data_IF_531365465458
#
_entry.id   IF_531365465458
#
_cell.length_a   1.000
_cell.length_b   1.000
_cell.length_c   1.000
_cell.angle_alpha   90.00
_cell.angle_beta   90.00
_cell.angle_gamma   90.00
#
_symmetry.space_group_name_H-M   'P 1'
#
loop_
_entity.id
_entity.type
_entity.pdbx_description
1 polymer ?
#
# COMPACT_ATOMS: atom_id res chain seq x y z
N UNK A 1 -19.28 25.28 6.49
CA UNK A 1 -19.25 24.64 5.66
C UNK A 1 -19.99 23.26 6.36
N UNK A 2 -20.60 22.86 5.58
CA UNK A 2 -21.25 21.55 6.69
C UNK A 2 -20.26 20.17 6.55
N UNK A 3 -20.44 19.42 7.84
CA UNK A 3 -19.48 18.17 7.85
C UNK A 3 -19.27 17.42 6.47
N UNK A 4 -20.65 17.11 5.68
CA UNK A 4 -20.55 16.36 4.48
C UNK A 4 -20.37 16.86 3.76
N UNK A 5 -20.49 18.42 3.14
CA UNK A 5 -19.58 19.13 2.16
C UNK A 5 -18.12 19.31 2.62
N UNK A 6 -17.42 19.14 3.60
CA UNK A 6 -16.17 18.79 4.14
C UNK A 6 -15.40 17.71 3.86
N UNK A 7 -16.70 16.50 4.06
CA UNK A 7 -16.02 15.14 3.43
C UNK A 7 -15.66 15.27 2.44
N UNK A 8 -16.51 15.42 1.55
CA UNK A 8 -16.54 15.55 0.33
C UNK A 8 -15.47 16.15 -0.55
N UNK A 9 -14.78 16.89 0.15
CA UNK A 9 -13.93 17.76 -0.27
C UNK A 9 -12.47 16.92 0.42
N UNK A 10 -12.95 16.56 1.37
CA UNK A 10 -11.41 15.61 2.03
C UNK A 10 -11.34 14.61 0.53
N UNK A 11 -12.51 14.16 0.61
CA UNK A 11 -12.27 12.71 -0.08
C UNK A 11 -11.94 13.13 -1.81
N UNK A 12 -12.18 14.09 -2.09
CA UNK A 12 -11.82 14.51 -3.93
C UNK A 12 -10.67 14.68 -3.90
N UNK A 13 -10.12 15.55 -2.61
CA UNK A 13 -8.37 16.06 -2.21
C UNK A 13 -7.61 15.29 -2.32
N UNK A 14 -7.52 14.11 -1.35
CA UNK A 14 -6.99 12.98 -1.18
C UNK A 14 -7.35 12.11 -2.57
N UNK A 15 -8.14 11.61 -2.96
CA UNK A 15 -8.23 10.68 -4.40
C UNK A 15 -6.90 11.77 -5.47
N UNK A 16 -7.54 12.72 -5.77
CA UNK A 16 -6.71 13.63 -6.56
C UNK A 16 -5.21 13.43 -6.61
N UNK A 17 -4.87 13.70 -5.09
CA UNK A 17 -3.42 13.31 -4.26
C UNK A 17 -2.68 12.17 -4.69
N UNK A 18 -3.65 11.06 -4.55
CA UNK A 18 -3.24 9.54 -4.41
C UNK A 18 -3.01 9.43 -6.48
N UNK A 19 -3.82 10.05 -7.15
CA UNK A 19 -3.86 9.83 -8.34
C UNK A 19 -2.42 10.45 -8.67
N UNK A 20 -1.96 11.73 -8.53
CA UNK A 20 -0.55 12.12 -8.88
C UNK A 20 0.61 11.41 -8.02
N UNK A 21 0.29 11.63 -6.58
CA UNK A 21 1.40 10.69 -5.71
C UNK A 21 1.56 9.12 -6.17
N UNK A 22 0.42 8.46 -7.06
CA UNK A 22 0.30 6.95 -7.10
C UNK A 22 1.36 7.30 -8.73
N UNK A 23 1.18 7.88 -9.85
CA UNK A 23 1.81 8.15 -10.91
C UNK A 23 3.44 8.30 -10.46
N UNK A 24 3.73 9.07 -9.87
CA UNK A 24 4.78 9.22 -9.20
C UNK A 24 5.78 7.75 -9.05
N UNK A 25 4.92 7.47 -8.01
CA UNK A 25 5.36 5.92 -7.39
C UNK A 25 5.61 5.20 -8.07
N UNK A 26 4.79 4.96 -9.00
CA UNK A 26 4.65 4.15 -10.08
C UNK A 26 5.75 3.79 -11.19
N UNK A 27 6.03 5.27 -11.43
CA UNK A 27 6.70 5.78 -12.69
C UNK A 27 8.24 5.29 -12.61
N UNK A 28 8.65 6.02 -10.88
CA UNK A 28 9.62 5.03 -10.60
C UNK A 28 10.31 3.81 -10.37
N UNK A 29 9.46 3.18 -9.48
CA UNK A 29 9.26 1.41 -9.54
C UNK A 29 9.52 0.90 -10.62
N UNK A 30 8.91 1.12 -11.60
CA UNK A 30 8.93 0.69 -13.31
C UNK A 30 10.31 0.12 -14.01
N UNK A 31 11.48 1.48 -13.22
CA UNK A 31 12.61 0.89 -13.57
C UNK A 31 13.74 0.89 -12.65
N UNK A 32 13.34 1.07 -10.95
CA UNK A 32 14.28 0.84 -9.67
C UNK A 32 14.82 -0.13 -10.12
N UNK A 33 14.66 -1.22 -10.38
CA UNK A 33 15.60 -2.30 -10.75
C UNK A 33 16.65 -2.35 -11.43
N UNK A 34 16.57 -1.87 -12.95
CA UNK A 34 17.22 -1.28 -13.75
C UNK A 34 18.32 -0.39 -13.04
N UNK A 35 17.58 0.34 -12.77
CA UNK A 35 18.85 1.85 -12.43
C UNK A 35 19.95 1.22 -10.97
N UNK A 36 19.23 0.27 -10.22
CA UNK A 36 20.20 -0.32 -9.42
C UNK A 36 20.82 -1.14 -9.61
N UNK A 37 20.74 -1.94 -10.79
CA UNK A 37 21.46 -2.84 -11.32
C UNK A 37 22.62 -1.96 -11.93
N UNK A 38 22.30 -1.01 -12.56
CA UNK A 38 22.98 -0.12 -13.89
C UNK A 38 24.53 0.28 -13.11
N UNK A 39 23.98 1.37 -11.52
CA UNK A 39 24.55 2.08 -10.71
C UNK A 39 25.84 0.91 -10.40
N UNK A 40 25.00 0.13 -9.67
CA UNK A 40 26.16 -1.39 -8.72
C UNK A 40 26.82 -1.83 -9.86
N UNK A 41 26.82 -2.37 -11.40
CA UNK A 41 26.74 -2.78 -12.09
C UNK A 41 27.00 -4.31 -12.49
N UNK A 42 25.97 -4.27 -11.37
CA UNK A 42 25.85 -5.95 -11.02
C UNK A 42 24.19 -6.43 -11.10
N UNK A 43 23.55 -7.54 -12.05
CA UNK A 43 22.68 -8.13 -11.70
C UNK A 43 21.58 -8.18 -10.26
N UNK A 44 23.02 -8.79 -9.45
CA UNK A 44 22.52 -9.84 -8.08
C UNK A 44 22.25 -8.27 -7.37
N UNK A 45 22.29 -7.17 -7.40
CA UNK A 45 22.06 -5.73 -6.48
C UNK A 45 21.06 -5.62 -7.00
N UNK A 46 20.44 -5.89 -8.07
CA UNK A 46 19.03 -5.11 -8.65
C UNK A 46 18.06 -4.96 -7.91
N UNK A 47 17.49 -5.95 -6.92
CA UNK A 47 16.82 -6.01 -5.97
C UNK A 47 16.61 -5.41 -4.72
N UNK A 48 17.67 -4.87 -4.17
CA UNK A 48 17.93 -4.34 -3.56
C UNK A 48 17.56 -3.07 -3.03
N UNK A 49 17.17 -2.03 -4.36
CA UNK A 49 16.28 -1.21 -4.25
C UNK A 49 14.72 -1.22 -4.25
N UNK A 50 14.55 -2.04 -4.87
CA UNK A 50 13.04 -2.40 -3.72
C UNK A 50 12.58 -2.55 -2.75
N UNK A 51 13.74 -3.68 -2.50
CA UNK A 51 13.98 -3.93 -0.42
C UNK A 51 13.90 -2.50 0.37
N UNK A 52 14.86 -1.66 -0.06
CA UNK A 52 15.26 -0.54 0.37
C UNK A 52 13.82 0.62 0.33
N UNK A 53 13.15 0.60 -1.24
CA UNK A 53 11.90 1.43 -1.27
C UNK A 53 11.03 0.53 0.26
N UNK A 54 10.54 -0.64 0.13
CA UNK A 54 9.86 -1.02 1.01
C UNK A 54 10.74 -0.66 2.51
N UNK A 55 11.06 -1.60 2.90
CA UNK A 55 11.86 -1.11 4.09
C UNK A 55 11.53 0.46 4.33
N UNK A 56 12.03 1.58 3.98
CA UNK A 56 11.74 3.05 3.60
C UNK A 56 10.01 3.21 3.70
N UNK A 57 9.35 2.38 3.30
CA UNK A 57 8.17 2.62 3.63
C UNK A 57 7.33 2.33 4.86
N UNK A 58 7.54 1.07 5.09
CA UNK A 58 7.54 0.88 6.62
C UNK A 58 8.06 2.14 7.78
N UNK A 59 9.66 2.09 7.64
CA UNK A 59 9.91 3.39 8.72
C UNK A 59 9.20 4.60 8.57
N UNK A 60 9.27 5.00 7.31
CA UNK A 60 8.21 6.74 6.95
C UNK A 60 6.87 6.16 7.26
N UNK A 61 6.19 5.00 7.20
CA UNK A 61 4.89 4.94 8.46
C UNK A 61 5.17 5.41 9.35
N UNK A 62 5.69 4.96 10.33
CA UNK A 62 5.98 5.48 11.69
C UNK A 62 6.30 6.96 11.67
N UNK A 63 7.43 7.12 10.85
CA UNK A 63 7.05 9.19 11.20
C UNK A 63 5.74 9.89 10.61
N UNK A 64 5.39 9.20 9.94
CA UNK A 64 4.01 9.74 8.71
C UNK A 64 2.95 9.76 10.47
N UNK A 65 3.11 8.83 10.82
CA UNK A 65 1.59 8.50 12.11
C UNK A 65 2.73 9.90 13.09
N UNK A 66 3.84 9.47 13.67
CA UNK A 66 4.10 10.66 14.55
C UNK A 66 3.43 11.78 14.22
N UNK A 67 3.98 12.17 13.12
CA UNK A 67 3.68 14.11 12.68
C UNK A 67 2.09 13.86 12.41
N UNK A 68 1.54 12.57 11.62
CA UNK A 68 -0.22 13.34 11.86
C UNK A 68 -0.76 13.04 13.35
N UNK A 69 -0.39 12.50 14.21
CA UNK A 69 -1.04 12.08 15.66
C UNK A 69 -0.50 14.08 16.44
N UNK A 70 0.65 14.49 16.03
CA UNK A 70 1.00 16.03 16.95
C UNK A 70 0.42 16.96 16.03
N UNK A 71 0.07 16.65 14.30
CA UNK A 71 -0.26 18.19 13.58
C UNK A 71 -1.07 18.06 12.70
N UNK A 72 -2.03 16.56 12.72
CA UNK A 72 -2.86 16.22 11.73
C UNK A 72 -2.52 15.55 10.40
N UNK A 73 -3.20 15.01 10.26
CA UNK A 73 -3.13 14.92 8.33
C UNK A 73 -2.80 15.25 7.36
N UNK A 74 -3.03 16.62 7.45
CA UNK A 74 -1.89 17.44 6.11
C UNK A 74 -0.71 17.30 6.60
N UNK A 75 0.03 17.98 7.83
CA UNK A 75 1.28 17.65 7.50
C UNK A 75 2.31 16.89 7.75
N UNK A 76 1.32 15.25 7.90
CA UNK A 76 1.90 13.69 7.98
C UNK A 76 2.07 13.67 6.55
N UNK A 77 1.13 13.74 5.67
CA UNK A 77 1.01 13.09 4.92
C UNK A 77 1.96 14.20 3.93
N UNK A 78 1.89 15.30 3.92
CA UNK A 78 3.12 16.25 2.88
C UNK A 78 4.72 15.81 3.65
N UNK A 79 4.58 15.19 5.02
CA UNK A 79 6.51 14.81 5.38
C UNK A 79 6.31 13.47 4.49
N UNK A 80 5.69 13.29 4.35
CA UNK A 80 5.95 11.82 3.42
C UNK A 80 6.39 11.63 2.36
N UNK A 81 5.74 12.72 1.44
CA UNK A 81 6.05 13.06 0.40
C UNK A 81 7.30 13.89 0.04
N UNK A 82 7.28 14.85 1.47
CA UNK A 82 8.43 15.78 0.92
C UNK A 82 9.81 14.80 1.53
N UNK A 83 10.18 13.56 2.06
CA UNK A 83 10.81 12.47 2.38
C UNK A 83 11.40 11.93 1.13
N UNK A 84 10.23 11.51 0.29
CA UNK A 84 10.08 11.12 -0.56
C UNK A 84 10.65 12.05 -2.48
N UNK A 85 10.13 13.39 -2.15
CA UNK A 85 11.07 14.27 -3.49
C UNK A 85 12.54 14.07 -2.35
N UNK A 86 13.10 14.28 -1.47
CA UNK A 86 14.20 14.64 -1.41
C UNK A 86 15.06 12.86 -1.72
N UNK A 87 14.63 11.95 -1.65
CA UNK A 87 14.82 10.10 -1.79
C UNK A 87 14.76 10.40 -3.44
N UNK A 88 13.88 10.89 -4.46
CA UNK A 88 14.08 11.28 -5.64
C UNK A 88 15.34 11.81 -6.09
N UNK A 89 15.52 13.13 -5.74
CA UNK A 89 16.37 14.09 -5.89
C UNK A 89 18.21 13.26 -5.10
N UNK A 90 18.10 12.65 -3.89
CA UNK A 90 19.06 11.65 -4.07
C UNK A 90 19.54 10.76 -4.94
N UNK A 91 18.17 9.51 -5.68
CA UNK A 91 18.11 8.71 -6.73
C UNK A 91 19.07 9.29 -8.24
N UNK A 92 18.26 10.88 -8.28
CA UNK A 92 18.77 11.66 -9.57
C UNK A 92 20.46 11.90 -9.46
N UNK A 93 20.92 12.56 -7.88
CA UNK A 93 22.68 12.28 -8.11
C UNK A 93 23.14 11.66 -8.02
N UNK A 94 22.84 10.32 -7.25
CA UNK A 94 22.90 8.90 -6.91
C UNK A 94 23.58 8.37 -8.69
N UNK A 95 22.96 8.37 -9.48
CA UNK A 95 22.61 8.07 -10.85
C UNK A 95 24.03 9.05 -11.30
N UNK A 96 24.01 9.81 -11.43
CA UNK A 96 25.05 10.89 -11.72
C UNK A 96 26.55 10.81 -11.46
N UNK A 97 26.87 10.29 -10.16
CA UNK A 97 28.18 10.71 -9.24
C UNK A 97 28.48 8.58 -9.30
N UNK A 98 27.54 8.10 -9.25
CA UNK A 98 27.60 6.41 -9.95
C UNK A 98 27.58 5.93 -8.25
N UNK A 99 27.15 6.61 -7.70
CA UNK A 99 26.94 5.97 -5.92
C UNK A 99 26.02 4.79 -5.56
N UNK A 100 26.12 3.77 -5.62
CA UNK A 100 24.66 2.81 -5.01
C UNK A 100 24.64 2.82 -3.38
N UNK A 101 25.53 3.29 -2.52
CA UNK A 101 25.12 3.86 -1.36
C UNK A 101 24.08 4.89 -1.27
N UNK A 102 24.26 5.47 -1.98
CA UNK A 102 23.36 7.20 -1.93
C UNK A 102 22.42 6.89 -2.87
N UNK A 103 22.11 5.84 -3.60
CA UNK A 103 20.89 5.31 -4.27
C UNK A 103 20.29 4.55 -3.77
N UNK A 104 20.40 3.82 -2.74
CA UNK A 104 19.90 2.69 -1.74
C UNK A 104 19.55 3.86 -0.62
N UNK A 105 19.81 5.00 -0.41
CA UNK A 105 19.20 5.78 0.74
C UNK A 105 18.54 6.96 -0.14
N UNK A 106 18.13 6.64 -0.98
CA UNK A 106 17.48 7.43 -2.45
C UNK A 106 16.14 6.78 -2.38
N UNK A 107 16.20 5.18 -2.49
CA UNK A 107 15.21 4.79 -2.51
C UNK A 107 14.15 4.31 -1.24
N UNK A 108 15.48 4.03 -0.42
CA UNK A 108 14.63 4.07 1.23
C UNK A 108 13.86 6.04 1.51
N UNK A 109 14.35 6.55 1.23
CA UNK A 109 13.27 8.05 1.78
C UNK A 109 12.34 7.60 0.80
N UNK A 110 12.51 7.54 -0.40
CA UNK A 110 11.89 7.41 -1.90
C UNK A 110 10.06 6.80 -0.95
N UNK A 111 10.62 5.81 -0.39
CA UNK A 111 9.51 4.84 0.13
C UNK A 111 8.80 6.30 1.19
N UNK A 112 8.64 7.22 1.45
CA UNK A 112 7.68 8.05 1.76
C UNK A 112 6.78 8.05 1.57
N UNK A 113 6.54 8.16 -0.01
CA UNK A 113 5.40 8.40 -1.04
C UNK A 113 4.79 6.93 -0.84
N UNK A 114 5.31 6.46 -1.04
CA UNK A 114 4.34 4.95 -0.04
C UNK A 114 3.95 4.89 0.74
N UNK A 115 4.43 5.73 2.00
CA UNK A 115 3.55 5.89 3.16
C UNK A 115 2.96 6.49 3.02
N UNK A 116 2.82 7.65 2.57
CA UNK A 116 1.55 8.25 2.47
C UNK A 116 0.17 8.14 1.59
N UNK A 117 0.64 7.31 0.65
CA UNK A 117 -0.62 7.04 -0.07
C UNK A 117 -1.39 5.51 0.32
N UNK A 118 -0.49 4.82 1.25
CA UNK A 118 -1.34 3.73 2.24
C UNK A 118 -1.89 4.88 3.44
N UNK A 119 -1.49 5.79 4.37
CA UNK A 119 -2.61 6.64 5.14
C UNK A 119 -3.25 7.53 4.61
N UNK A 120 -3.06 7.99 2.98
CA UNK A 120 -4.68 8.74 3.13
C UNK A 120 -5.93 7.83 3.07
N UNK A 121 -5.94 6.61 2.45
CA UNK A 121 -7.26 5.84 2.75
C UNK A 121 -8.05 6.34 4.01
N UNK A 122 -6.85 6.38 5.07
CA UNK A 122 -7.60 6.39 6.42
C UNK A 122 -7.93 8.06 7.13
N UNK A 123 -7.12 8.48 6.10
CA UNK A 123 -7.83 10.30 6.65
C UNK A 123 -9.13 10.62 5.99
N UNK A 124 -9.36 9.44 4.69
CA UNK A 124 -10.60 9.34 4.04
C UNK A 124 -12.09 9.06 5.17
N UNK A 125 -11.38 8.85 6.24
CA UNK A 125 -12.62 8.32 7.34
C UNK A 125 -12.96 9.09 8.29
N UNK A 126 -11.70 9.82 8.45
CA UNK A 126 -11.54 10.74 9.91
C UNK A 126 -13.14 11.55 10.11
N UNK A 127 -13.53 12.01 8.90
CA UNK A 127 -15.17 12.54 8.86
C UNK A 127 -16.21 11.70 8.36
N UNK A 128 -16.08 10.56 8.03
CA UNK A 128 -17.31 9.56 7.36
C UNK A 128 -17.82 9.35 8.60
N UNK A 129 -19.04 8.96 8.49
CA UNK A 129 -20.08 8.76 9.44
C UNK A 129 -19.88 6.48 8.98
N UNK A 130 -20.47 6.52 10.24
CA UNK A 130 -19.88 4.73 10.38
C UNK A 130 -20.72 3.91 9.05
N UNK A 131 -21.28 4.19 8.32
CA UNK A 131 -23.08 3.85 7.28
C UNK A 131 -21.63 4.16 5.84
N UNK A 132 -21.00 4.84 5.91
CA UNK A 132 -20.56 5.36 4.52
C UNK A 132 -18.54 5.38 4.30
N UNK A 133 -17.80 4.49 5.42
CA UNK A 133 -16.47 4.69 6.20
C UNK A 133 -15.90 3.82 5.43
N UNK A 134 -16.37 2.78 4.62
CA UNK A 134 -15.49 1.84 3.56
C UNK A 134 -15.88 2.05 2.17
N UNK A 135 -16.89 3.17 2.10
CA UNK A 135 -16.86 3.77 0.73
C UNK A 135 -15.80 5.30 0.85
N UNK A 136 -16.00 5.81 1.83
CA UNK A 136 -14.94 6.93 1.56
C UNK A 136 -13.32 6.20 1.45
N UNK A 137 -13.32 5.19 2.02
CA UNK A 137 -11.69 4.44 2.08
C UNK A 137 -11.28 4.13 0.98
N UNK A 138 -12.29 3.68 -0.21
CA UNK A 138 -12.53 2.90 -0.91
C UNK A 138 -12.08 3.59 -2.59
N UNK A 139 -12.85 4.47 -2.30
CA UNK A 139 -12.47 6.24 -3.59
C UNK A 139 -11.34 6.12 -3.53
N UNK A 140 -10.37 6.40 -2.36
CA UNK A 140 -8.82 6.89 -2.36
C UNK A 140 -7.96 5.57 -2.45
N UNK A 141 -8.22 4.42 -2.49
CA UNK A 141 -7.81 3.14 -2.99
C UNK A 141 -7.68 2.97 -4.47
N UNK A 142 -9.03 2.93 -4.92
CA UNK A 142 -9.20 3.34 -6.40
C UNK A 142 -8.46 4.53 -7.25
N UNK A 143 -8.32 5.12 -6.43
CA UNK A 143 -7.57 6.57 -7.17
C UNK A 143 -6.40 6.44 -7.64
N UNK A 144 -5.66 5.06 -6.94
CA UNK A 144 -4.62 4.67 -7.24
C UNK A 144 -4.23 3.82 -8.49
N UNK A 145 -5.42 3.07 -8.97
CA UNK A 145 -5.31 2.98 -10.17
C UNK A 145 -4.79 3.54 -11.25
N UNK A 146 -5.28 4.81 -11.43
CA UNK A 146 -4.57 5.93 -12.53
C UNK A 146 -3.27 5.95 -12.42
N UNK A 147 -2.69 5.88 -11.33
CA UNK A 147 -1.05 6.07 -10.90
C UNK A 147 -0.61 4.68 -11.08
N UNK A 148 -1.32 3.35 -10.87
CA UNK A 148 -0.65 2.31 -11.11
C UNK A 148 -0.29 1.96 -12.80
N UNK A 149 -1.82 2.44 -13.39
CA UNK A 149 -1.45 2.18 -14.78
C UNK A 149 -0.97 3.02 -15.70
N UNK A 150 -0.85 4.46 -15.24
CA UNK A 150 -0.42 5.52 -16.15
C UNK A 150 1.21 5.48 -15.66
N UNK A 151 1.98 5.15 -14.46
CA UNK A 151 3.10 5.05 -14.08
C UNK A 151 4.13 4.54 -15.31
N UNK A 152 4.14 3.07 -15.34
CA UNK A 152 5.16 2.20 -16.10
C UNK A 152 4.90 2.97 -17.92
N UNK A 153 3.80 3.58 -18.16
CA UNK A 153 3.94 4.23 -19.56
C UNK A 153 4.52 5.26 -19.69
N UNK A 154 5.18 6.26 -18.46
CA UNK A 154 5.70 7.29 -18.19
C UNK A 154 7.50 6.95 -18.59
N UNK A 155 8.20 5.65 -18.71
CA UNK A 155 8.93 5.52 -19.11
C UNK A 155 9.76 5.82 -20.57
N UNK A 156 8.78 5.64 -21.57
CA UNK A 156 9.04 6.31 -23.03
C UNK A 156 9.91 8.16 -22.62
N UNK A 157 8.27 8.66 -22.27
CA UNK A 157 8.32 10.18 -21.85
C UNK A 157 9.76 10.77 -21.05
N UNK A 158 9.92 10.07 -19.81
CA UNK A 158 10.92 9.97 -19.01
C UNK A 158 12.43 9.71 -19.64
N UNK A 159 12.51 8.53 -20.52
CA UNK A 159 13.58 9.01 -21.12
C UNK A 159 13.98 10.27 -21.94
N UNK A 160 12.80 11.06 -22.87
CA UNK A 160 12.94 11.60 -23.70
C UNK A 160 13.36 13.23 -22.47
N UNK A 161 13.01 12.59 -21.34
CA UNK A 161 12.66 14.15 -20.06
C UNK A 161 14.90 13.98 -19.79
N UNK A 162 15.22 13.02 -19.72
CA UNK A 162 16.31 12.91 -19.19
C UNK A 162 17.38 13.21 -20.74
N UNK A 163 16.98 12.49 -21.81
CA UNK A 163 17.96 13.31 -22.85
C UNK A 163 18.33 15.05 -22.45
N UNK A 164 17.04 15.48 -22.46
CA UNK A 164 16.99 16.95 -22.71
C UNK A 164 17.63 17.52 -21.75
N UNK A 165 18.01 16.96 -20.28
CA UNK A 165 18.14 17.21 -18.94
C UNK A 165 19.52 17.10 -19.09
N UNK A 166 20.26 15.90 -20.29
CA UNK A 166 21.58 15.43 -20.45
C UNK A 166 22.15 14.35 -19.14
N UNK A 167 20.69 13.73 -18.53
CA UNK A 167 20.80 12.62 -17.77
C UNK A 167 21.15 11.48 -18.31
N UNK A 168 21.71 10.57 -17.38
CA UNK A 168 20.80 9.36 -17.87
C UNK A 168 20.00 8.57 -18.23
N UNK A 169 19.19 7.89 -18.82
CA UNK A 169 17.92 7.34 -19.28
C UNK A 169 17.30 6.83 -18.34
N UNK A 170 17.69 6.00 -17.29
CA UNK A 170 16.90 5.16 -16.44
C UNK A 170 16.45 6.24 -15.33
N UNK A 171 17.28 7.39 -15.39
CA UNK A 171 16.32 8.47 -14.31
C UNK A 171 15.70 9.27 -14.71
N UNK A 172 14.84 9.26 -15.78
CA UNK A 172 13.92 10.47 -16.34
C UNK A 172 12.54 9.67 -16.04
N UNK A 173 12.78 8.48 -15.66
CA UNK A 173 10.84 8.17 -14.74
C UNK A 173 10.89 9.24 -13.44
N UNK A 174 12.11 8.94 -12.99
CA UNK A 174 11.94 9.55 -11.63
C UNK A 174 12.04 11.05 -11.38
N UNK A 175 12.90 11.75 -12.75
CA UNK A 175 12.21 13.25 -12.87
C UNK A 175 10.75 13.48 -12.85
N UNK A 176 10.34 12.70 -13.64
CA UNK A 176 8.59 12.58 -13.70
C UNK A 176 7.80 12.19 -12.56
N UNK A 177 8.68 11.19 -11.85
CA UNK A 177 8.40 11.10 -9.98
C UNK A 177 8.40 12.22 -9.47
N UNK A 178 9.28 12.69 -9.82
CA UNK A 178 9.32 13.84 -8.21
C UNK A 178 8.13 15.09 -8.66
N UNK A 179 8.21 15.50 -10.06
CA UNK A 179 7.40 15.97 -10.61
C UNK A 179 5.74 15.59 -9.83
N UNK A 180 4.96 14.42 -10.36
CA UNK A 180 4.08 13.76 -9.72
C UNK A 180 3.88 14.10 -8.25
N UNK A 181 5.13 13.90 -7.44
CA UNK A 181 4.89 13.61 -5.82
C UNK A 181 4.92 15.10 -5.30
N UNK A 182 5.42 15.86 -6.13
CA UNK A 182 5.56 17.38 -5.81
C UNK A 182 4.04 17.93 -6.11
N UNK A 183 3.41 17.48 -7.23
CA UNK A 183 1.97 18.48 -7.43
C UNK A 183 1.27 17.12 -6.10
N UNK A 184 0.86 16.40 -5.73
CA UNK A 184 0.75 15.54 -4.75
C UNK A 184 0.77 15.95 -3.50
N UNK A 185 1.97 16.46 -3.13
CA UNK A 185 2.40 17.29 -1.78
C UNK A 185 1.86 18.60 -1.74
N UNK A 186 1.58 19.43 -3.18
CA UNK A 186 1.49 20.82 -3.53
C UNK A 186 -0.45 20.96 -3.05
N UNK A 187 -0.96 19.77 -3.56
CA UNK A 187 -2.38 19.82 -3.58
C UNK A 187 -3.33 19.53 -1.92
N UNK A 188 -2.26 18.74 -1.29
CA UNK A 188 -2.62 18.37 -0.07
C UNK A 188 -2.47 19.77 0.66
N UNK A 189 -1.36 20.61 0.39
CA UNK A 189 -1.14 21.81 1.63
C UNK A 189 -1.76 22.52 1.07
N UNK A 190 -2.18 23.09 -0.24
CA UNK A 190 -3.48 23.72 -0.46
C UNK A 190 -4.77 23.22 -0.07
N UNK A 191 -5.02 22.24 -0.48
CA UNK A 191 -6.39 22.08 -0.72
C UNK A 191 -7.23 21.17 0.54
N UNK A 192 -6.09 20.57 1.67
CA UNK A 192 -6.62 19.93 2.39
C UNK A 192 -6.69 20.50 3.84
N UNK A 193 -8.04 21.85 3.90
CA UNK A 193 -7.88 22.57 4.64
C UNK A 193 -9.60 22.42 4.77
N UNK A 194 -10.42 22.68 5.89
CA UNK A 194 -9.55 22.35 7.48
C UNK A 194 -8.80 20.89 7.38
N UNK A 195 -8.17 20.36 8.35
CA UNK A 195 -7.28 19.45 8.60
C UNK A 195 -8.78 18.24 8.88
N UNK A 196 -8.66 17.17 8.35
CA UNK A 196 -9.87 16.00 8.41
C UNK A 196 -9.55 15.66 10.02
N UNK A 197 -8.49 15.67 10.82
CA UNK A 197 -7.89 14.83 11.79
C UNK A 197 -8.57 15.62 12.61
N UNK A 198 -7.95 17.00 12.55
CA UNK A 198 -7.88 17.71 13.53
C UNK A 198 -9.68 18.34 14.00
N UNK A 199 -10.30 18.64 12.55
CA UNK A 199 -11.74 19.10 12.56
C UNK A 199 -12.68 17.57 13.04
N UNK A 200 -12.34 16.56 12.86
CA UNK A 200 -13.03 15.27 13.66
C UNK A 200 -12.25 15.77 15.17
N UNK A 201 -11.36 15.79 15.68
CA UNK A 201 -10.31 15.61 17.17
C UNK A 201 -12.15 17.03 18.09
N UNK A 202 -11.62 18.21 17.04
CA UNK A 202 -12.55 19.12 17.63
C UNK A 202 -14.39 18.96 18.04
N UNK A 203 -14.94 18.09 16.99
CA UNK A 203 -16.14 17.43 17.01
C UNK A 203 -16.69 17.17 18.45
N UNK A 204 -15.32 16.15 19.12
CA UNK A 204 -15.44 15.05 19.92
C UNK A 204 -14.74 15.62 21.15
N UNK A 205 -14.75 16.85 21.19
CA UNK A 205 -14.08 17.73 22.73
C UNK A 205 -15.10 17.84 23.82
N UNK A 206 -16.48 17.65 23.28
CA UNK A 206 -17.39 17.85 24.48
C UNK A 206 -18.01 16.45 25.24
N UNK A 207 -17.08 15.35 24.92
CA UNK A 207 -17.25 14.27 25.51
C UNK A 207 -16.10 13.13 26.13
N UNK A 208 -14.82 13.72 25.69
CA UNK A 208 -13.79 12.91 26.54
C UNK A 208 -12.93 13.61 27.26
N UNK A 209 -12.53 12.95 28.37
CA UNK A 209 -11.68 13.49 29.33
C UNK A 209 -10.47 13.36 29.75
N UNK A 210 -9.46 14.07 29.53
CA UNK A 210 -8.16 14.40 29.43
C UNK A 210 -7.17 13.00 29.68
N UNK A 211 -7.23 12.00 28.87
CA UNK A 211 -6.04 10.84 29.15
C UNK A 211 -4.53 11.20 29.98
N UNK A 212 -4.54 11.12 31.37
CA UNK A 212 -3.56 10.66 32.12
C UNK A 212 -2.10 10.97 31.62
N UNK A 213 -2.62 9.62 30.70
CA UNK A 213 -1.13 8.56 30.60
C UNK A 213 -0.25 9.20 28.92
N UNK A 214 -0.80 10.61 28.78
CA UNK A 214 -0.46 11.11 27.40
C UNK A 214 0.87 11.56 27.43
N UNK A 215 1.64 11.68 28.24
CA UNK A 215 3.35 12.10 27.86
C UNK A 215 4.43 10.98 28.48
N UNK A 216 4.13 9.45 28.55
CA UNK A 216 5.50 8.64 29.05
C UNK A 216 5.14 7.85 27.85
N UNK A 217 5.03 7.22 27.26
CA UNK A 217 4.92 6.22 26.16
C UNK A 217 5.21 6.41 24.39
N UNK A 218 5.99 6.05 24.25
CA UNK A 218 6.31 5.97 22.64
C UNK A 218 4.95 5.66 21.80
N UNK A 219 4.46 6.62 20.52
CA UNK A 219 3.46 6.56 20.19
C UNK A 219 3.08 5.00 19.49
N UNK A 220 4.44 4.60 18.82
CA UNK A 220 4.70 2.88 18.75
C UNK A 220 4.05 1.81 19.56
N UNK A 221 4.41 2.36 21.05
CA UNK A 221 3.87 1.12 21.73
C UNK A 221 2.55 1.56 22.44
N UNK A 222 1.90 2.82 22.31
CA UNK A 222 0.55 3.00 22.32
C UNK A 222 -0.68 2.54 21.35
N UNK A 223 0.12 2.48 20.06
CA UNK A 223 -0.38 1.74 19.21
C UNK A 223 -0.58 0.01 18.76
N UNK A 224 0.45 -0.20 19.67
CA UNK A 224 0.73 -1.97 19.73
C UNK A 224 -0.47 -2.00 20.40
N UNK A 225 -0.62 -1.45 21.81
CA UNK A 225 -1.57 -1.60 23.12
C UNK A 225 -2.73 -1.51 22.71
N UNK A 226 -3.61 -0.58 21.86
CA UNK A 226 -4.62 -0.70 21.82
C UNK A 226 -5.20 -1.56 20.62
N UNK A 227 -3.87 -1.63 19.75
CA UNK A 227 -4.47 -2.73 18.84
C UNK A 227 -4.72 -4.17 19.22
N UNK A 228 -3.46 -4.75 20.00
CA UNK A 228 -3.87 -5.77 21.43
C UNK A 228 -5.38 -5.83 21.96
N UNK A 229 -5.24 -5.13 22.55
CA UNK A 229 -6.31 -5.00 23.43
C UNK A 229 -7.74 -4.66 22.97
N UNK A 230 -8.19 -4.95 21.24
CA UNK A 230 -9.13 -4.51 20.88
C UNK A 230 -8.97 -5.87 20.10
N UNK A 231 -10.08 -6.67 20.07
CA UNK A 231 -10.30 -7.77 19.05
C UNK A 231 -10.12 -7.38 17.36
N UNK A 232 -10.75 -6.36 17.29
CA UNK A 232 -11.99 -5.95 15.77
C UNK A 232 -10.36 -5.36 15.74
N UNK A 233 -9.16 -4.46 15.98
CA UNK A 233 -8.71 -3.64 15.51
C UNK A 233 -7.60 -4.81 15.15
N UNK A 234 -7.01 -5.56 16.43
CA UNK A 234 -6.23 -7.06 16.02
C UNK A 234 -6.60 -7.65 14.65
N UNK A 235 -8.11 -8.29 14.36
CA UNK A 235 -8.50 -8.51 12.94
C UNK A 235 -8.15 -7.71 12.01
N UNK A 236 -8.30 -6.75 11.75
CA UNK A 236 -8.38 -5.78 10.81
C UNK A 236 -6.33 -5.36 10.48
N UNK A 237 -5.95 -5.74 11.43
CA UNK A 237 -4.32 -5.76 11.42
C UNK A 237 -4.23 -7.24 10.79
N UNK A 238 -4.29 -8.03 11.16
CA UNK A 238 -3.95 -9.65 10.52
C UNK A 238 -5.05 -10.13 8.78
N UNK A 239 -6.07 -9.16 8.94
CA UNK A 239 -6.28 -9.44 7.62
C UNK A 239 -5.77 -8.54 6.66
N UNK A 240 -5.21 -7.38 6.94
CA UNK A 240 -4.40 -6.66 5.86
C UNK A 240 -3.05 -7.52 5.85
N UNK A 241 -2.36 -7.78 7.06
CA UNK A 241 -1.16 -8.81 7.01
C UNK A 241 -1.33 -9.61 6.48
N UNK A 242 -2.26 -10.88 6.54
CA UNK A 242 -2.05 -11.91 5.65
C UNK A 242 -3.03 -12.18 4.73
N UNK A 243 -3.62 -10.87 3.87
CA UNK A 243 -3.79 -10.70 2.77
C UNK A 243 -2.85 -10.31 2.13
N UNK A 244 -2.10 -9.14 2.47
CA UNK A 244 -0.81 -8.96 1.91
C UNK A 244 0.44 -9.96 1.76
N UNK A 245 0.70 -10.66 2.46
CA UNK A 245 1.64 -12.24 2.57
C UNK A 245 1.21 -13.11 1.19
N UNK A 246 0.29 -13.36 1.35
CA UNK A 246 -0.50 -14.57 0.20
C UNK A 246 -0.49 -13.52 -1.35
N UNK A 247 -0.90 -12.35 -1.36
CA UNK A 247 -1.27 -11.45 -2.78
C UNK A 247 0.67 -11.38 -3.33
N UNK A 248 1.15 -10.64 -2.30
CA UNK A 248 2.87 -10.43 -2.45
C UNK A 248 3.75 -12.09 -3.05
N UNK A 249 3.43 -12.66 -2.11
CA UNK A 249 4.30 -14.41 -2.64
C UNK A 249 3.92 -14.90 -3.65
N UNK A 250 2.33 -14.83 -3.85
CA UNK A 250 2.24 -15.47 -5.35
C UNK A 250 2.77 -14.34 -6.49
N UNK A 251 2.31 -13.12 -6.25
CA UNK A 251 2.65 -12.51 -7.65
C UNK A 251 3.87 -12.17 -7.75
N UNK A 252 4.84 -12.15 -6.84
CA UNK A 252 6.38 -11.34 -7.14
C UNK A 252 6.85 -12.83 -7.96
N UNK A 253 6.36 -14.49 -7.53
CA UNK A 253 7.08 -15.26 -8.56
C UNK A 253 6.27 -15.81 -9.70
N UNK A 254 5.27 -14.73 -9.67
CA UNK A 254 4.56 -15.17 -10.94
C UNK A 254 4.80 -15.00 -12.33
N UNK A 255 5.87 -13.96 -12.68
CA UNK A 255 6.61 -13.42 -13.82
C UNK A 255 7.46 -14.82 -14.17
N UNK A 256 8.31 -14.88 -13.13
CA UNK A 256 9.34 -16.72 -13.30
C UNK A 256 8.80 -17.78 -13.45
N UNK A 257 7.35 -17.89 -13.11
CA UNK A 257 6.85 -19.25 -13.60
C UNK A 257 6.19 -18.94 -14.84
N UNK A 258 6.06 -17.86 -15.40
CA UNK A 258 5.49 -17.92 -16.70
C UNK A 258 6.75 -17.53 -17.90
N UNK A 259 7.55 -17.63 -17.08
CA UNK A 259 9.31 -17.26 -18.31
C UNK A 259 9.40 -18.67 -18.01
N UNK A 260 9.25 -19.36 -17.16
CA UNK A 260 10.24 -20.74 -17.25
C UNK A 260 9.31 -21.28 -18.40
N UNK A 261 8.30 -21.40 -18.95
CA UNK A 261 7.06 -22.09 -19.72
C UNK A 261 7.17 -20.91 -21.25
N UNK A 262 8.48 -20.30 -21.25
CA UNK A 262 8.57 -19.40 -22.41
C UNK A 262 7.84 -18.21 -22.68
N UNK A 263 6.61 -17.80 -21.63
CA UNK A 263 5.58 -16.28 -21.82
C UNK A 263 6.69 -15.60 -22.42
N UNK A 264 5.98 -14.39 -23.33
CA UNK A 264 6.89 -13.50 -23.64
C UNK A 264 6.39 -12.09 -22.54
N UNK A 265 7.62 -11.20 -22.56
CA UNK A 265 6.95 -10.19 -21.70
C UNK A 265 5.95 -8.87 -21.88
N UNK A 266 5.54 -9.12 -23.35
CA UNK A 266 4.24 -8.72 -23.20
C UNK A 266 3.04 -8.98 -22.77
N UNK A 267 3.05 -10.67 -22.55
CA UNK A 267 2.05 -11.32 -22.05
C UNK A 267 2.02 -11.22 -20.03
N UNK A 268 3.61 -11.36 -19.93
CA UNK A 268 3.89 -11.24 -18.51
C UNK A 268 2.77 -10.00 -18.00
N UNK A 269 3.76 -8.93 -18.95
CA UNK A 269 3.03 -7.26 -18.49
C UNK A 269 1.72 -7.41 -18.55
N UNK A 270 0.73 -7.79 -19.29
CA UNK A 270 -0.77 -7.83 -19.63
C UNK A 270 -1.21 -8.99 -18.44
N UNK A 271 -0.60 -9.47 -17.73
CA UNK A 271 -0.97 -10.40 -16.78
C UNK A 271 -0.65 -9.89 -15.49
N UNK A 272 0.11 -9.30 -15.52
CA UNK A 272 0.57 -8.15 -13.95
C UNK A 272 -0.53 -6.87 -14.06
N UNK A 273 -0.44 -6.32 -15.13
CA UNK A 273 -1.93 -5.14 -15.37
C UNK A 273 -3.27 -5.47 -14.86
N UNK A 274 -3.70 -6.45 -15.35
CA UNK A 274 -4.18 -7.16 -14.84
C UNK A 274 -4.82 -7.57 -13.37
N UNK A 275 -4.08 -7.60 -12.75
CA UNK A 275 -3.86 -8.15 -11.63
C UNK A 275 -4.08 -7.30 -10.58
N UNK A 276 -3.18 -5.76 -11.06
CA UNK A 276 -3.47 -4.47 -10.76
C UNK A 276 -4.79 -3.30 -10.57
N UNK A 277 -5.61 -4.33 -11.95
CA UNK A 277 -6.97 -3.93 -11.93
C UNK A 277 -7.98 -4.85 -11.06
N UNK A 278 -7.53 -5.57 -10.62
CA UNK A 278 -8.12 -6.98 -9.91
C UNK A 278 -7.56 -6.06 -8.31
N UNK A 279 -6.73 -5.72 -7.86
CA UNK A 279 -6.63 -4.78 -6.68
C UNK A 279 -7.21 -3.17 -6.56
N UNK A 280 -7.51 -2.72 -7.67
CA UNK A 280 -7.84 -1.55 -6.89
C UNK A 280 -8.99 -0.84 -8.05
N UNK A 281 -9.47 -1.94 -9.05
CA UNK A 281 -10.01 -0.81 -10.01
C UNK A 281 -11.98 -1.50 -9.22
N UNK A 282 -12.19 -2.60 -8.44
CA UNK A 282 -13.05 -2.89 -8.19
C UNK A 282 -13.22 -2.76 -6.19
N UNK A 283 -12.10 -1.60 -5.88
CA UNK A 283 -12.36 -1.24 -4.84
C UNK A 283 -13.46 -0.46 -4.07
N UNK A 284 -14.28 0.42 -5.10
CA UNK A 284 -15.61 1.05 -5.05
C UNK A 284 -16.54 -0.16 -4.38
N UNK A 285 -16.31 -1.37 -5.15
CA UNK A 285 -17.14 -2.12 -5.26
C UNK A 285 -17.65 -2.90 -3.31
N UNK A 286 -16.13 -3.00 -2.81
CA UNK A 286 -15.72 -3.82 -1.86
C UNK A 286 -15.90 -3.00 -0.56
N UNK A 287 -16.05 -1.55 -0.68
CA UNK A 287 -16.36 -0.34 0.23
C UNK A 287 -17.91 -0.13 0.17
N UNK A 288 -18.53 -0.50 -0.53
CA UNK A 288 -20.00 -0.63 -0.58
C UNK A 288 -20.45 -2.02 0.06
N UNK A 289 -19.66 -3.22 -0.04
CA UNK A 289 -19.87 -4.23 0.68
C UNK A 289 -19.45 -4.18 1.65
N UNK A 290 -18.82 -3.12 2.19
CA UNK A 290 -18.45 -3.64 3.58
C UNK A 290 -19.32 -2.53 4.18
N UNK A 291 -19.73 -1.31 3.78
CA UNK A 291 -20.68 -0.58 4.46
C UNK A 291 -21.92 -1.26 4.53
N UNK A 292 -22.09 -2.21 3.58
CA UNK A 292 -23.67 -2.72 3.61
C UNK A 292 -23.35 -4.43 4.29
N UNK A 293 -22.67 -5.30 4.61
CA UNK A 293 -22.97 -5.84 5.24
C UNK A 293 -22.06 -6.12 6.26
N UNK A 294 -21.11 -5.01 6.48
CA UNK A 294 -19.69 -4.73 7.80
C UNK A 294 -18.51 -5.56 6.91
N UNK A 295 -17.55 -4.99 7.96
CA UNK A 295 -15.96 -5.49 7.69
C UNK A 295 -16.05 -6.95 7.69
N UNK A 296 -16.48 -7.80 8.76
CA UNK A 296 -15.99 -9.01 8.58
C UNK A 296 -16.17 -9.47 7.97
N UNK A 297 -17.57 -9.95 7.33
CA UNK A 297 -17.73 -10.80 6.17
C UNK A 297 -17.37 -10.66 5.03
N UNK A 298 -17.03 -9.51 4.87
CA UNK A 298 -16.38 -9.20 3.21
C UNK A 298 -14.52 -9.67 3.64
N UNK A 299 -14.03 -9.51 4.88
CA UNK A 299 -12.63 -10.00 5.34
C UNK A 299 -12.82 -12.16 4.81
N UNK A 300 -14.01 -12.46 5.34
CA UNK A 300 -14.14 -13.93 4.62
C UNK A 300 -14.34 -14.13 3.58
N UNK A 301 -14.99 -13.08 2.56
CA UNK A 301 -15.09 -13.55 1.38
C UNK A 301 -13.88 -13.32 0.28
N UNK A 302 -13.28 -11.88 1.52
CA UNK A 302 -11.97 -11.75 0.90
C UNK A 302 -10.49 -13.21 0.92
N UNK A 303 -10.78 -13.60 1.83
CA UNK A 303 -9.52 -15.18 2.49
C UNK A 303 -10.44 -15.74 1.42
N UNK A 304 -11.66 -16.09 1.01
CA UNK A 304 -12.37 -17.41 0.20
C UNK A 304 -12.20 -16.80 -1.20
N UNK A 305 -11.67 -15.59 -1.76
CA UNK A 305 -11.43 -14.83 -2.68
C UNK A 305 -9.82 -15.79 -2.89
N UNK A 306 -8.98 -15.02 -2.32
CA UNK A 306 -7.41 -15.69 -1.62
C UNK A 306 -7.09 -16.84 -1.64
N UNK A 307 -8.13 -17.64 -0.88
CA UNK A 307 -7.73 -19.51 -0.98
C UNK A 307 -8.14 -19.47 -2.69
N UNK A 308 -9.64 -19.24 -3.13
CA UNK A 308 -9.29 -19.68 -4.38
C UNK A 308 -8.14 -19.43 -5.87
N UNK A 309 -7.39 -18.26 -5.34
CA UNK A 309 -6.97 -17.67 -6.33
C UNK A 309 -5.41 -18.33 -6.15
N UNK A 310 -5.39 -18.56 -5.13
CA UNK A 310 -4.00 -19.55 -4.69
C UNK A 310 -3.95 -21.07 -5.28
N UNK A 311 -5.23 -21.83 -4.91
CA UNK A 311 -5.23 -22.89 -5.65
C UNK A 311 -5.66 -22.80 -6.94
N UNK A 312 -5.84 -22.19 -7.73
CA UNK A 312 -6.38 -22.07 -8.71
C UNK A 312 -4.38 -21.87 -9.53
N UNK A 313 -3.79 -20.41 -9.00
CA UNK A 313 -2.21 -20.75 -9.32
C UNK A 313 -1.39 -21.88 -8.84
N UNK A 314 -1.84 -22.03 -8.12
CA UNK A 314 -1.33 -24.00 -7.66
C UNK A 314 -1.30 -24.88 -8.78
N UNK A 315 -2.44 -24.98 -9.03
CA UNK A 315 -3.01 -25.77 -10.26
C UNK A 315 -2.04 -25.62 -11.61
N UNK A 316 -1.38 -24.13 -12.22
CA UNK A 316 -1.02 -24.22 -13.25
C UNK A 316 0.56 -24.69 -13.89
N UNK A 317 -0.08 -25.28 -15.03
CA UNK A 317 1.92 -25.53 -15.26
C UNK A 317 2.45 -24.64 -15.70
N UNK A 318 3.94 -24.61 -16.16
CA UNK A 318 4.37 -23.58 -16.03
C UNK A 318 3.84 -22.84 -17.37
N UNK A 319 4.36 -21.30 -17.92
CA UNK A 319 3.77 -20.42 -18.83
C UNK A 319 2.64 -20.12 -18.46
N UNK A 320 2.07 -19.47 -19.80
CA UNK A 320 0.80 -18.35 -19.73
C UNK A 320 -0.25 -19.46 -19.70
N UNK A 321 -1.47 -18.96 -18.98
CA UNK A 321 -2.51 -19.97 -18.94
C UNK A 321 -3.98 -18.70 -18.80
N UNK A 322 -5.10 -18.72 -19.48
CA UNK A 322 -6.17 -18.12 -18.63
C UNK A 322 -6.32 -18.27 -17.04
N UNK A 323 -6.39 -19.38 -16.93
CA UNK A 323 -5.99 -19.96 -15.62
C UNK A 323 -5.55 -19.22 -14.35
N UNK A 324 -4.26 -19.04 -15.02
CA UNK A 324 -3.09 -17.90 -13.82
C UNK A 324 -3.72 -16.76 -14.19
N UNK A 325 -4.09 -15.90 -15.44
CA UNK A 325 -4.58 -14.95 -15.42
C UNK A 325 -5.84 -14.29 -14.45
N UNK A 326 -6.83 -15.87 -14.46
CA UNK A 326 -8.23 -15.67 -13.46
C UNK A 326 -7.47 -15.62 -12.48
N UNK A 327 -6.43 -16.29 -12.04
CA UNK A 327 -5.64 -16.44 -10.34
C UNK A 327 -5.57 -15.19 -10.21
N UNK A 328 -4.67 -14.26 -10.82
CA UNK A 328 -4.33 -13.29 -10.21
C UNK A 328 -4.96 -11.97 -10.48
N UNK A 329 -6.41 -11.89 -10.93
CA UNK A 329 -7.12 -10.97 -10.78
C UNK A 329 -8.05 -11.61 -10.08
N UNK A 330 -8.18 -12.44 -9.69
CA UNK A 330 -9.11 -13.17 -8.08
C UNK A 330 -8.06 -12.58 -7.02
N UNK A 331 -6.69 -12.80 -7.00
CA UNK A 331 -5.51 -12.36 -6.06
C UNK A 331 -5.43 -11.33 -5.79
N UNK A 332 -5.67 -9.99 -7.03
CA UNK A 332 -5.87 -8.68 -6.36
C UNK A 332 -7.54 -8.47 -6.04
N UNK A 333 -8.19 -8.69 -6.21
CA UNK A 333 -9.50 -8.91 -5.73
C UNK A 333 -9.71 -9.21 -3.95
N UNK A 334 -9.40 -10.07 -3.75
CA UNK A 334 -9.10 -10.72 -2.63
C UNK A 334 -8.39 -10.02 -1.87
N UNK A 335 -7.37 -9.68 -2.19
CA UNK A 335 -6.60 -8.31 -1.48
C UNK A 335 -6.95 -7.14 -1.59
N UNK A 336 -7.88 -6.24 -2.53
CA UNK A 336 -8.80 -5.43 -2.05
C UNK A 336 -9.83 -5.50 -1.08
N UNK A 337 -10.88 -6.61 -0.87
CA UNK A 337 -11.79 -7.26 -0.11
C UNK A 337 -11.12 -7.25 1.62
N UNK A 338 -9.44 -7.58 2.11
CA UNK A 338 -8.34 -7.64 2.93
C UNK A 338 -8.03 -6.82 3.63
N UNK A 339 -7.79 -5.68 2.34
CA UNK A 339 -7.53 -4.35 2.70
C UNK A 339 -8.17 -3.09 2.97
N UNK A 340 -9.81 -3.20 2.58
CA UNK A 340 -10.43 -2.33 2.78
C UNK A 340 -11.27 -2.73 3.53
N UNK A 341 -11.48 -4.00 3.94
CA UNK A 341 -12.31 -4.18 5.18
C UNK A 341 -11.45 -3.91 6.76
N UNK A 342 -10.10 -4.71 6.63
CA UNK A 342 -9.34 -4.94 7.72
C UNK A 342 -8.79 -3.24 8.22
N UNK A 343 -8.98 -2.48 7.16
CA UNK A 343 -8.41 -0.81 7.26
C UNK A 343 -9.98 -0.01 7.96
N UNK A 344 -11.02 -0.05 7.44
CA UNK A 344 -12.42 -0.31 7.87
C UNK A 344 -12.58 -0.41 9.52
N UNK A 345 -11.97 -1.64 9.59
CA UNK A 345 -12.69 -2.41 10.81
C UNK A 345 -11.35 -1.62 11.86
N UNK A 346 -9.97 -1.17 11.43
CA UNK A 346 -9.01 -0.76 12.56
C UNK A 346 -10.08 0.36 12.91
N UNK A 347 -10.06 1.23 11.95
CA UNK A 347 -10.47 2.32 12.14
C UNK A 347 -11.58 2.46 12.78
N UNK A 348 -12.80 1.80 12.68
CA UNK A 348 -13.82 1.68 13.94
C UNK A 348 -13.70 1.06 15.12
N UNK A 349 -12.64 0.47 15.32
CA UNK A 349 -12.40 -0.26 16.64
C UNK A 349 -11.46 0.68 17.38
N UNK A 350 -10.60 1.72 17.08
CA UNK A 350 -9.47 2.69 17.56
C UNK A 350 -10.34 3.78 18.10
N UNK A 351 -9.94 4.22 18.64
CA UNK A 351 -10.50 5.83 19.22
C UNK A 351 -9.56 6.53 18.16
N UNK A 352 -10.54 7.83 18.43
CA UNK A 352 -9.73 8.72 16.95
C UNK A 352 -8.72 9.31 17.55
N UNK A 353 -8.26 9.45 18.93
CA UNK A 353 -7.11 10.23 19.02
C UNK A 353 -5.70 9.04 18.72
N UNK A 354 -6.15 7.73 18.86
CA UNK A 354 -5.04 6.70 19.07
C UNK A 354 -4.71 5.72 17.41
N UNK A 355 -5.59 6.61 16.38
CA UNK A 355 -6.07 6.26 15.12
C UNK A 355 -4.79 6.32 14.31
N UNK A 356 -3.97 7.59 14.47
CA UNK A 356 -2.61 7.94 13.55
C UNK A 356 -1.90 6.47 14.08
N UNK A 357 -1.38 6.50 14.89
CA UNK A 357 -0.40 5.76 15.90
C UNK A 357 -0.81 3.95 15.58
N UNK A 358 -1.63 3.33 15.39
CA UNK A 358 -2.45 2.37 15.34
C UNK A 358 -2.55 2.21 13.66
N UNK A 359 -2.66 3.48 12.84
CA UNK A 359 -2.94 2.92 11.28
C UNK A 359 -1.30 2.74 10.71
N UNK A 360 -0.40 3.58 11.51
CA UNK A 360 1.08 3.49 11.05
C UNK A 360 1.71 2.14 11.34
N UNK A 361 1.10 1.61 12.54
CA UNK A 361 1.73 0.07 13.07
C UNK A 361 1.08 -0.99 11.49
N UNK A 362 -0.10 -0.74 11.59
CA UNK A 362 -0.53 -1.68 10.09
C UNK A 362 0.20 -1.83 9.57
N UNK A 363 0.80 -0.24 8.92
CA UNK A 363 1.08 -0.21 7.72
C UNK A 363 2.52 -0.50 7.72
N UNK A 364 3.27 -0.81 8.93
CA UNK A 364 4.51 -1.49 9.14
C UNK A 364 4.41 -2.68 9.25
N UNK A 365 3.29 -3.27 9.98
CA UNK A 365 2.97 -4.91 9.86
C UNK A 365 2.60 -5.09 8.47
N UNK A 366 2.04 -4.90 7.68
CA UNK A 366 1.83 -4.77 6.10
C UNK A 366 3.15 -4.99 5.49
N UNK A 367 4.08 -3.86 5.62
CA UNK A 367 4.96 -3.95 4.77
C UNK A 367 5.90 -4.94 5.08
N UNK A 368 5.82 -5.17 6.60
CA UNK A 368 7.25 -6.47 6.56
C UNK A 368 6.83 -7.86 6.40
N UNK A 369 5.10 -8.05 6.48
CA UNK A 369 4.40 -8.76 6.11
C UNK A 369 4.79 -9.48 4.35
N UNK A 370 4.49 -8.04 3.57
CA UNK A 370 4.52 -8.61 2.06
C UNK A 370 6.35 -8.78 1.94
N UNK A 371 7.02 -7.95 2.25
CA UNK A 371 8.62 -8.06 2.80
C UNK A 371 8.88 -9.62 2.84
N UNK A 372 9.06 -10.29 3.91
CA UNK A 372 8.78 -11.22 4.60
C UNK A 372 8.66 -12.58 3.84
N UNK A 373 7.18 -12.08 2.93
CA UNK A 373 6.36 -13.26 2.50
C UNK A 373 7.08 -13.06 0.72
N UNK A 374 7.63 -11.96 -0.19
CA UNK A 374 8.06 -12.19 -0.93
C UNK A 374 9.71 -12.62 -0.93
N UNK A 375 10.47 -12.64 0.23
CA UNK A 375 11.50 -13.31 -0.10
C UNK A 375 11.75 -15.00 0.32
N UNK A 376 10.29 -15.48 1.76
CA UNK A 376 10.40 -16.72 1.63
C UNK A 376 9.98 -17.24 0.57
N UNK A 377 8.85 -16.61 -0.66
CA UNK A 377 8.54 -16.82 -1.70
C UNK A 377 9.93 -17.35 -2.43
N UNK A 378 10.46 -17.08 -2.66
CA UNK A 378 11.76 -16.94 -3.84
C UNK A 378 12.33 -18.88 -3.47
N UNK A 379 12.60 -18.56 -1.82
CA UNK A 379 12.86 -19.99 -1.24
C UNK A 379 11.97 -21.03 -1.07
N UNK A 380 10.89 -21.08 -1.70
CA UNK A 380 9.36 -21.79 -1.38
C UNK A 380 9.85 -22.78 -2.50
N UNK A 381 9.78 -21.63 -3.29
CA UNK A 381 9.96 -21.55 -5.11
C UNK A 381 10.76 -22.48 -5.72
N UNK A 382 12.20 -21.98 -5.25
CA UNK A 382 13.17 -22.78 -5.58
C UNK A 382 13.54 -24.03 -4.34
N UNK A 383 13.30 -24.47 -3.69
CA UNK A 383 13.08 -25.66 -3.17
C UNK A 383 11.47 -26.53 -3.49
N UNK A 384 10.67 -26.39 -3.91
CA UNK A 384 9.72 -27.38 -4.06
C UNK A 384 8.10 -26.50 -5.19
N UNK A 385 8.97 -25.34 -5.95
CA UNK A 385 8.38 -25.31 -7.24
C UNK A 385 6.91 -23.91 -6.46
N UNK A 386 5.80 -23.45 -7.58
CA UNK A 386 5.29 -22.70 -7.78
C UNK A 386 4.02 -23.41 -7.21
N UNK A 387 3.86 -24.26 -7.61
CA UNK A 387 2.89 -24.91 -7.09
C UNK A 387 2.71 -25.21 -5.44
N UNK A 388 3.95 -25.46 -4.79
CA UNK A 388 3.73 -25.35 -3.04
C UNK A 388 3.32 -24.11 -2.97
N UNK A 389 4.00 -22.69 -3.61
CA UNK A 389 3.98 -21.52 -2.52
C UNK A 389 2.12 -21.48 -3.02
N UNK A 390 1.68 -21.60 -4.02
CA UNK A 390 0.33 -21.69 -4.35
C UNK A 390 -0.42 -22.25 -2.87
N UNK A 391 -0.24 -23.48 -2.45
CA UNK A 391 -0.82 -24.00 -1.61
C UNK A 391 -0.52 -23.67 -0.02
N UNK A 392 0.78 -22.89 0.10
CA UNK A 392 0.85 -22.21 1.27
C UNK A 392 0.03 -20.81 1.31
N UNK A 393 0.27 -20.54 0.41
CA UNK A 393 -0.45 -19.11 0.54
C UNK A 393 -2.28 -18.99 0.73
N UNK A 394 -2.70 -20.25 -0.29
CA UNK A 394 -4.12 -20.74 0.23
C UNK A 394 -4.30 -21.10 1.64
N UNK A 395 -2.93 -21.89 2.26
CA UNK A 395 -3.02 -22.11 3.47
C UNK A 395 -3.13 -21.17 4.56
N UNK A 396 -2.20 -20.17 4.43
CA UNK A 396 -2.60 -18.29 5.20
C UNK A 396 -4.16 -17.73 4.81
N UNK A 397 -4.32 -17.89 3.37
CA UNK A 397 -5.79 -17.40 3.13
C UNK A 397 -7.26 -18.06 3.85
N UNK A 398 -6.96 -19.61 3.90
CA UNK A 398 -8.09 -20.47 4.94
C UNK A 398 -7.29 -20.27 6.42
N UNK A 399 -6.59 -19.70 6.90
CA UNK A 399 -6.26 -19.38 8.04
C UNK A 399 -6.77 -18.18 8.36
N UNK A 400 -6.89 -17.04 7.63
CA UNK A 400 -7.74 -15.45 7.99
C UNK A 400 -9.22 -16.34 7.91
N UNK A 401 -9.55 -16.70 6.96
CA UNK A 401 -11.14 -17.31 7.04
C UNK A 401 -11.43 -17.75 8.13
N UNK A 402 -10.34 -19.41 8.55
CA UNK A 402 -11.23 -19.40 9.90
C UNK A 402 -11.04 -18.65 10.99
N UNK A 403 -10.40 -17.64 10.86
CA UNK A 403 -10.06 -16.51 12.08
C UNK A 403 -11.01 -15.39 12.25
N UNK A 404 -11.68 -15.25 11.58
CA UNK A 404 -12.86 -14.29 11.31
C UNK A 404 -13.76 -14.50 12.33
N UNK A 405 -14.73 -15.87 11.86
CA UNK A 405 -15.57 -16.10 13.15
C UNK A 405 -15.18 -16.10 14.95
N UNK A 406 -13.74 -16.44 14.91
CA UNK A 406 -13.61 -16.90 16.10
C UNK A 406 -13.38 -14.83 17.30
N UNK A 407 -13.00 -14.15 16.42
CA UNK A 407 -12.97 -13.18 16.70
C UNK A 407 -14.21 -12.63 17.20
N UNK A 408 -15.71 -12.85 16.90
CA UNK A 408 -16.96 -13.19 17.56
C UNK A 408 -17.41 -13.44 19.03
N UNK A 409 -16.48 -14.25 19.57
CA UNK A 409 -16.79 -15.24 20.82
C UNK A 409 -15.90 -14.40 21.80
N UNK A 410 -14.67 -13.39 21.37
CA UNK A 410 -14.23 -12.94 22.61
C UNK A 410 -14.43 -10.84 22.30
N UNK A 411 -15.18 -11.02 22.39
CA UNK A 411 -16.14 -9.50 22.16
C UNK A 411 -17.55 -9.44 22.91
N UNK A 412 -17.85 -10.46 23.79
CA UNK A 412 -18.75 -9.96 24.44
C UNK A 412 -18.34 -9.73 26.02
#
# INVERSE_FOLDING_TARGET
MSIPALQRRTVTTLAGSQVLGGVGVSAGAAVGALLAADVSGSETWAGLGGTAQTLGGALAALVVARVMAAKGRRPGLTAGYLMAILGGLLIVAASVVGSFVVLLLGFLLFGGATAANSQARFAATDLADDAHRGRHLSVVVWATTVGAVAGPNLTGPGQWVARQLHLPALVGPYVLSLVGIALAALVLTAALRPDPLLTARSLQVDHDEPDPAAGLEGEATRGWAVIRTRPDALMGVVAMALGHVVMVSVMIMTPLHMRHGHAGLEIIGLVISLHVVGMYAFSPLTGWAVDRWGSRPVIAVGAGVLLTASLLAASTARGHSLRLTVALVLLGMGWSCTLIAGSTLLTAAVPLRQRPAAQGLSDVAMGLAGGGGGALAGVVVGWWGYPALGLLAGGAALLLGLLVPLGRRFGC
#
